data_IF_846362390185
#
_entry.id   IF_846362390185
#
_cell.length_a   1.000
_cell.length_b   1.000
_cell.length_c   1.000
_cell.angle_alpha   90.00
_cell.angle_beta   90.00
_cell.angle_gamma   90.00
#
_symmetry.space_group_name_H-M   'P 1'
#
loop_
_entity.id
_entity.type
_entity.pdbx_description
1 polymer ?
#
# COMPACT_ATOMS: atom_id res chain seq x y z
N UNK A 1 0.06 -13.58 -11.07
CA UNK A 1 -1.20 -12.18 -11.54
C UNK A 1 -2.11 -11.45 -9.92
N UNK A 2 -2.15 -10.23 -9.77
CA UNK A 2 -2.31 -9.61 -9.07
C UNK A 2 -3.84 -9.80 -8.76
N UNK A 3 -4.64 -10.51 -8.06
CA UNK A 3 -6.01 -10.44 -7.33
C UNK A 3 -6.32 -9.06 -7.13
N UNK A 4 -7.39 -8.59 -7.46
CA UNK A 4 -7.73 -7.33 -6.69
C UNK A 4 -8.93 -7.78 -5.72
N UNK A 5 -9.10 -7.60 -4.69
CA UNK A 5 -10.69 -7.83 -3.82
C UNK A 5 -11.03 -6.37 -3.49
N UNK A 6 -12.43 -6.08 -3.80
CA UNK A 6 -12.71 -4.74 -2.67
C UNK A 6 -14.04 -4.93 -2.07
N UNK A 7 -13.90 -4.48 -0.53
CA UNK A 7 -13.74 -4.76 0.51
C UNK A 7 -14.36 -3.49 0.96
N UNK A 8 -15.68 -3.60 1.87
CA UNK A 8 -15.52 -2.73 3.38
C UNK A 8 -14.58 -2.92 3.83
N UNK A 9 -14.59 -1.12 4.77
CA UNK A 9 -13.46 -1.04 5.35
C UNK A 9 -13.23 -1.95 6.85
N UNK A 10 -14.00 -2.03 7.46
CA UNK A 10 -14.35 -2.87 8.01
C UNK A 10 -14.82 -4.51 8.14
N UNK A 11 -14.43 -4.90 7.37
CA UNK A 11 -13.92 -6.41 6.45
C UNK A 11 -12.28 -6.64 6.77
N UNK A 12 -11.17 -5.36 6.25
CA UNK A 12 -10.28 -5.42 6.17
C UNK A 12 -9.53 -6.44 6.99
N UNK A 13 -9.97 -6.17 8.34
CA UNK A 13 -8.87 -6.86 9.70
C UNK A 13 -9.38 -8.60 9.24
N UNK A 14 -10.37 -9.33 8.82
CA UNK A 14 -11.11 -10.40 8.39
C UNK A 14 -10.45 -11.12 7.51
N UNK A 15 -9.96 -10.14 6.69
CA UNK A 15 -8.94 -10.60 5.44
C UNK A 15 -7.18 -11.16 5.01
N UNK A 16 -6.87 -10.10 6.45
CA UNK A 16 -5.51 -10.43 6.52
C UNK A 16 -5.50 -11.34 7.57
N UNK A 17 -5.17 -12.66 6.97
CA UNK A 17 -4.62 -13.59 8.06
C UNK A 17 -3.32 -13.40 8.98
N UNK A 18 -3.01 -11.96 8.71
CA UNK A 18 -1.73 -11.87 9.22
C UNK A 18 -2.16 -10.47 10.33
N UNK A 19 -3.10 -9.94 10.88
CA UNK A 19 -3.42 -8.90 11.63
C UNK A 19 -2.28 -9.45 12.88
N UNK A 20 -1.91 -10.36 13.22
CA UNK A 20 -1.15 -10.07 14.33
C UNK A 20 0.45 -9.94 14.15
N UNK A 21 1.09 -10.31 12.97
CA UNK A 21 1.86 -10.04 12.48
C UNK A 21 2.51 -8.68 12.11
N UNK A 22 3.99 -8.09 12.75
CA UNK A 22 4.62 -6.88 12.42
C UNK A 22 5.11 -7.48 10.85
N UNK A 23 4.72 -6.37 9.97
CA UNK A 23 4.97 -5.29 8.91
C UNK A 23 5.56 -4.29 8.94
N UNK A 24 6.36 -4.24 7.78
CA UNK A 24 6.82 -2.49 7.57
C UNK A 24 6.02 -2.19 6.27
N UNK A 25 5.49 -1.03 6.93
CA UNK A 25 4.28 -0.25 6.02
C UNK A 25 4.88 0.93 5.86
N UNK A 26 4.51 1.67 4.54
CA UNK A 26 4.84 2.68 3.74
C UNK A 26 2.96 3.70 3.54
N UNK A 27 2.58 4.52 4.40
CA UNK A 27 1.33 4.81 4.29
C UNK A 27 1.54 6.15 3.73
N UNK A 28 0.44 6.38 2.49
CA UNK A 28 0.39 7.47 1.81
C UNK A 28 -0.84 8.45 1.75
N UNK A 29 -1.31 9.62 2.47
CA UNK A 29 -2.25 10.22 1.88
C UNK A 29 -2.25 10.65 0.83
N UNK A 30 -3.69 11.26 0.10
CA UNK A 30 -3.68 11.79 -0.94
C UNK A 30 -5.02 12.98 -0.60
N UNK A 31 -5.01 13.93 -1.27
CA UNK A 31 -6.13 14.58 -1.05
C UNK A 31 -6.21 15.35 -2.57
N UNK A 32 -7.46 16.43 -3.02
CA UNK A 32 -7.78 17.29 -4.15
C UNK A 32 -9.54 16.77 -3.82
N UNK A 33 -9.55 16.73 -5.66
CA UNK A 33 -10.82 16.16 -5.72
C UNK A 33 -11.71 14.66 -5.17
N UNK A 34 -10.46 13.63 -5.25
CA UNK A 34 -10.42 12.65 -4.05
C UNK A 34 -9.34 12.95 -2.84
N UNK A 35 -9.83 12.04 -2.02
CA UNK A 35 -9.35 12.00 -0.95
C UNK A 35 -9.35 10.78 -0.28
N UNK A 36 -8.36 9.97 -0.16
CA UNK A 36 -8.37 8.76 0.68
C UNK A 36 -6.28 8.29 0.61
N UNK A 37 -6.22 7.16 1.09
CA UNK A 37 -4.98 6.86 1.30
C UNK A 37 -4.57 5.42 0.72
N UNK A 38 -3.18 5.45 1.30
CA UNK A 38 -2.68 4.13 0.20
C UNK A 38 -1.79 3.79 1.68
N UNK A 39 -1.91 1.87 1.99
CA UNK A 39 -0.72 1.59 2.92
C UNK A 39 -0.55 0.63 1.65
N UNK A 40 0.90 1.07 1.25
CA UNK A 40 2.14 -0.64 1.00
C UNK A 40 2.46 -1.27 1.81
N UNK A 41 2.36 -2.56 2.30
CA UNK A 41 3.15 -3.10 3.23
C UNK A 41 3.82 -4.51 2.67
N UNK A 42 4.98 -4.41 3.40
CA UNK A 42 5.67 -5.76 3.56
C UNK A 42 5.97 -6.82 4.79
N UNK A 43 5.49 -8.41 4.87
CA UNK A 43 6.48 -8.83 6.00
C UNK A 43 7.88 -8.51 6.23
N UNK A 44 8.79 -8.85 7.52
CA UNK A 44 9.67 -8.66 7.26
C UNK A 44 11.00 -9.12 6.97
N UNK A 45 10.47 -10.86 6.19
CA UNK A 45 11.62 -11.26 5.16
C UNK A 45 11.80 -10.39 3.75
N UNK A 46 10.49 -9.85 3.54
CA UNK A 46 10.63 -9.62 2.36
C UNK A 46 10.62 -7.78 1.91
N UNK A 47 10.30 -7.22 3.46
CA UNK A 47 11.04 -5.97 3.37
C UNK A 47 12.84 -5.95 3.18
N UNK A 48 13.02 -6.66 4.30
CA UNK A 48 14.55 -6.91 4.16
C UNK A 48 15.54 -7.53 2.79
N UNK A 49 14.82 -8.06 2.34
CA UNK A 49 14.85 -8.79 0.55
C UNK A 49 14.80 -7.37 -0.17
N UNK A 50 14.06 -6.42 0.17
CA UNK A 50 13.62 -5.53 -0.69
C UNK A 50 14.37 -4.62 -0.66
N UNK A 51 14.91 -4.50 0.37
CA UNK A 51 16.27 -3.49 0.70
C UNK A 51 17.34 -3.56 0.89
N UNK A 52 18.27 -4.64 0.58
CA UNK A 52 19.11 -5.37 -0.43
C UNK A 52 19.02 -4.92 -1.83
N UNK A 53 18.13 -5.77 -2.31
CA UNK A 53 18.16 -4.85 -3.93
C UNK A 53 18.44 -3.86 -4.09
N UNK A 54 17.44 -2.85 -3.42
CA UNK A 54 17.15 -1.16 -3.35
C UNK A 54 18.62 -0.39 -3.22
N UNK A 55 19.34 -1.19 -1.96
CA UNK A 55 20.69 -0.88 -1.67
C UNK A 55 21.08 -1.16 -2.72
N UNK A 56 21.35 -1.95 -3.84
CA UNK A 56 22.92 -3.14 -4.47
C UNK A 56 23.63 -3.68 -3.32
N UNK A 57 23.08 -3.95 -2.32
CA UNK A 57 23.63 -5.10 -1.71
C UNK A 57 23.42 -6.76 -1.82
N UNK A 58 24.40 -7.68 -1.52
CA UNK A 58 23.91 -8.92 -1.61
C UNK A 58 22.66 -9.42 -0.86
N UNK A 59 21.90 -10.46 -1.30
CA UNK A 59 20.52 -10.69 -0.86
C UNK A 59 20.97 -11.63 0.93
N UNK A 60 20.41 -10.73 1.70
CA UNK A 60 20.73 -11.63 2.86
C UNK A 60 21.83 -10.86 4.06
N UNK A 61 22.17 -9.25 3.31
CA UNK A 61 23.28 -8.58 4.23
C UNK A 61 22.26 -7.79 4.78
N UNK A 62 20.96 -7.69 4.35
CA UNK A 62 20.60 -6.56 5.42
C UNK A 62 19.59 -7.63 6.89
N UNK A 63 20.00 -7.40 7.91
CA UNK A 63 19.01 -7.64 9.01
C UNK A 63 18.26 -7.70 9.68
N UNK A 64 18.23 -5.92 9.45
CA UNK A 64 17.63 -5.08 10.23
C UNK A 64 17.02 -3.97 9.35
N UNK A 65 16.10 -3.32 9.81
CA UNK A 65 14.90 -2.26 8.89
C UNK A 65 15.51 -0.98 9.84
N UNK A 66 16.64 -0.09 9.64
CA UNK A 66 17.03 1.19 10.07
C UNK A 66 16.84 2.37 9.07
N UNK A 67 17.22 3.59 9.16
CA UNK A 67 16.65 5.08 8.84
C UNK A 67 17.00 4.44 7.15
N UNK A 68 18.06 3.86 6.97
CA UNK A 68 18.16 3.93 5.11
C UNK A 68 17.69 3.11 4.34
N UNK A 69 17.43 1.80 5.20
CA UNK A 69 16.59 0.86 4.28
C UNK A 69 15.24 1.25 4.22
N UNK A 70 14.67 2.07 5.70
CA UNK A 70 12.81 2.90 5.57
C UNK A 70 13.17 3.61 4.24
N UNK A 71 13.88 4.24 3.91
CA UNK A 71 14.02 5.34 3.13
C UNK A 71 14.03 4.91 1.93
N UNK A 72 15.10 3.92 1.59
CA UNK A 72 14.58 2.93 0.35
C UNK A 72 13.24 2.33 0.00
N UNK A 73 12.67 1.75 1.22
CA UNK A 73 11.16 1.54 0.99
C UNK A 73 10.59 2.72 1.10
N UNK A 74 10.28 3.68 1.68
CA UNK A 74 9.74 4.72 1.45
C UNK A 74 9.35 5.29 0.04
N UNK A 75 10.50 5.45 -0.90
CA UNK A 75 10.87 5.77 -2.08
C UNK A 75 10.03 4.81 -2.70
N UNK A 76 10.78 3.43 -2.69
CA UNK A 76 9.53 2.44 -3.38
C UNK A 76 7.92 2.90 -3.13
N UNK A 77 7.47 2.47 -2.32
CA UNK A 77 6.38 2.88 -1.93
C UNK A 77 5.96 4.38 -2.45
N UNK A 78 6.41 5.51 -2.37
CA UNK A 78 6.22 6.61 -2.94
C UNK A 78 5.96 6.77 -4.78
N UNK A 79 7.06 5.52 -5.27
CA UNK A 79 7.09 5.65 -7.02
C UNK A 79 5.96 4.52 -7.33
N UNK A 80 5.34 3.36 -6.68
CA UNK A 80 4.18 2.89 -6.91
C UNK A 80 2.58 3.06 -6.53
N UNK A 81 2.87 3.86 -5.50
CA UNK A 81 1.37 5.11 -5.26
C UNK A 81 1.14 5.81 -6.14
N UNK A 82 2.55 6.98 -6.96
CA UNK A 82 2.16 7.63 -7.65
C UNK A 82 1.96 7.67 -8.97
N UNK A 83 2.50 5.72 -9.57
CA UNK A 83 1.72 5.26 -10.41
C UNK A 83 0.40 4.62 -10.31
N UNK A 84 -0.22 4.07 -9.65
CA UNK A 84 -1.87 4.15 -9.05
C UNK A 84 -2.57 5.04 -9.19
N UNK A 85 -1.69 5.93 -8.43
CA UNK A 85 -2.64 7.61 -8.68
C UNK A 85 -2.87 7.99 -9.63
N UNK A 86 -1.68 8.00 -10.25
CA UNK A 86 -1.53 8.86 -11.79
C UNK A 86 -2.78 7.97 -12.46
N UNK A 87 -3.02 6.75 -12.54
CA UNK A 87 -3.93 6.17 -13.46
C UNK A 87 -5.21 6.43 -13.27
N UNK A 88 -5.59 6.99 -11.76
CA UNK A 88 -6.82 6.83 -11.27
C UNK A 88 -7.02 8.12 -11.54
N UNK A 89 -6.16 9.19 -11.92
CA UNK A 89 -6.09 10.62 -11.91
C UNK A 89 -6.92 11.13 -13.14
N UNK A 90 -5.89 10.19 -14.09
CA UNK A 90 -6.13 10.21 -15.84
C UNK A 90 -7.62 9.40 -15.76
N UNK A 91 -7.89 8.21 -15.81
CA UNK A 91 -9.42 7.81 -15.65
C UNK A 91 -10.49 8.99 -15.13
N UNK A 92 -10.52 9.23 -14.42
CA UNK A 92 -11.31 10.24 -13.58
C UNK A 92 -11.08 12.02 -14.03
N UNK A 93 -9.86 12.07 -14.65
CA UNK A 93 -9.74 13.22 -15.48
C UNK A 93 -9.24 14.63 -14.09
N UNK A 94 -9.32 14.21 -13.39
CA UNK A 94 -8.76 14.66 -12.58
C UNK A 94 -7.01 15.28 -12.03
N UNK A 95 -6.64 16.47 -11.40
CA UNK A 95 -5.48 15.88 -10.29
C UNK A 95 -5.75 15.90 -8.92
N UNK A 96 -5.00 14.61 -8.62
CA UNK A 96 -4.76 14.22 -7.28
C UNK A 96 -3.31 14.44 -6.72
N UNK A 97 -3.17 15.16 -5.76
CA UNK A 97 -2.04 15.45 -4.80
C UNK A 97 -1.47 14.56 -3.41
N UNK A 98 -0.35 13.11 -3.52
CA UNK A 98 -0.25 12.41 -2.59
C UNK A 98 0.52 13.44 -1.61
N UNK A 99 0.61 13.02 -0.07
CA UNK A 99 1.55 13.46 0.75
C UNK A 99 2.90 13.06 0.38
N UNK A 100 4.37 13.16 1.30
CA UNK A 100 4.96 12.31 1.42
C UNK A 100 4.69 11.16 2.43
N UNK A 101 5.49 10.08 2.07
CA UNK A 101 5.59 8.95 2.36
C UNK A 101 5.82 8.82 4.08
N UNK A 102 5.07 8.19 4.75
CA UNK A 102 5.35 7.96 5.97
C UNK A 102 5.61 6.67 5.93
N UNK A 103 6.74 5.59 6.94
CA UNK A 103 7.21 4.63 6.98
C UNK A 103 6.31 4.21 9.05
N UNK A 104 5.98 2.94 8.79
CA UNK A 104 4.92 2.50 10.03
C UNK A 104 5.99 0.99 10.44
N UNK A 105 6.07 0.62 11.32
CA UNK A 105 6.37 -0.71 11.62
C UNK A 105 5.50 -1.36 12.94
N UNK A 106 4.64 -1.91 12.53
CA UNK A 106 3.18 -2.36 13.99
C UNK A 106 2.75 -3.51 12.90
N UNK A 107 1.90 -4.07 14.47
CA UNK A 107 1.29 -5.32 13.81
C UNK A 107 -0.12 -4.73 12.75
N UNK A 108 -0.35 -5.50 11.71
CA UNK A 108 -0.88 -4.88 10.23
C UNK A 108 -2.42 -4.47 11.33
N UNK A 109 -3.09 -5.37 11.91
CA UNK A 109 -4.08 -4.88 12.92
C UNK A 109 -4.12 -3.67 13.46
N UNK A 110 -3.37 -3.18 14.06
CA UNK A 110 -2.91 -1.93 14.31
C UNK A 110 -2.64 -0.37 13.41
N UNK A 111 -2.22 -0.71 12.32
CA UNK A 111 -1.86 -0.13 11.60
C UNK A 111 -3.23 0.27 10.80
N UNK A 112 -4.03 -0.64 10.37
CA UNK A 112 -5.30 -0.91 10.07
C UNK A 112 -6.37 -0.08 11.05
N UNK A 113 -6.47 -0.60 11.85
CA UNK A 113 -7.29 0.40 13.19
C UNK A 113 -6.87 2.06 13.43
N UNK A 114 -5.65 2.57 13.01
CA UNK A 114 -4.98 3.86 13.48
C UNK A 114 -6.18 4.42 11.72
N UNK A 115 -6.18 3.65 10.80
CA UNK A 115 -7.00 4.43 9.43
C UNK A 115 -8.12 3.75 9.68
N UNK A 116 -9.05 2.91 10.29
CA UNK A 116 -10.05 2.83 10.40
C UNK A 116 -10.84 4.09 11.34
N UNK A 117 -9.65 4.66 12.71
CA UNK A 117 -9.95 5.90 13.14
C UNK A 117 -10.71 7.15 12.03
N UNK A 118 -9.42 7.14 11.34
CA UNK A 118 -9.61 8.27 10.66
C UNK A 118 -10.24 8.57 9.79
N UNK A 119 -11.28 7.61 9.29
CA UNK A 119 -12.31 7.14 8.22
C UNK A 119 -13.69 6.92 8.69
N UNK A 120 -13.66 6.47 10.11
CA UNK A 120 -14.76 5.82 10.33
C UNK A 120 -16.27 6.24 10.38
N UNK A 121 -16.09 7.28 10.01
CA UNK A 121 -17.61 8.49 9.40
C UNK A 121 -17.58 8.15 7.84
N UNK A 122 -16.81 7.84 7.14
CA UNK A 122 -16.72 8.10 5.65
C UNK A 122 -17.14 7.06 4.80
N UNK A 123 -17.62 5.86 5.27
CA UNK A 123 -18.27 4.77 4.36
C UNK A 123 -17.04 4.45 3.35
N UNK A 124 -15.49 4.21 3.41
CA UNK A 124 -14.71 4.27 2.61
C UNK A 124 -14.98 2.43 2.38
N UNK A 125 -14.61 2.42 0.83
CA UNK A 125 -14.04 1.02 0.74
C UNK A 125 -12.17 1.14 0.51
N UNK A 126 -12.27 -0.31 0.36
CA UNK A 126 -10.82 -0.67 0.31
C UNK A 126 -10.62 -1.71 -0.69
N UNK A 127 -9.26 -1.34 -1.70
CA UNK A 127 -8.89 -1.94 -3.10
C UNK A 127 -7.56 -2.53 -1.96
N UNK A 128 -8.05 -3.90 -2.04
CA UNK A 128 -7.21 -4.95 -1.70
C UNK A 128 -6.13 -5.75 -2.81
N UNK A 129 -4.82 -5.16 -3.21
CA UNK A 129 -3.93 -6.08 -4.11
C UNK A 129 -2.68 -6.77 -3.24
N UNK A 130 -3.03 -8.15 -3.84
CA UNK A 130 -1.30 -8.99 -3.77
C UNK A 130 -0.62 -8.66 -4.67
N UNK A 131 0.48 -8.45 -4.25
CA UNK A 131 1.49 -7.86 -5.38
C UNK A 131 2.87 -8.57 -5.20
N UNK A 132 3.07 -9.40 -5.80
CA UNK A 132 4.56 -10.24 -6.09
C UNK A 132 5.48 -9.70 -6.74
N UNK A 133 6.42 -8.96 -6.17
CA UNK A 133 7.74 -8.68 -6.98
C UNK A 133 8.81 -9.79 -7.04
N UNK A 134 8.49 -9.82 -8.89
CA UNK A 134 9.17 -11.20 -9.27
C UNK A 134 10.65 -10.83 -9.79
N UNK A 135 11.88 -10.95 -8.95
CA UNK A 135 13.06 -9.76 -9.42
C UNK A 135 14.02 -11.46 -9.58
N UNK A 136 14.95 -10.81 -10.01
CA UNK A 136 16.05 -12.09 -10.28
C UNK A 136 16.49 -12.70 -9.05
N UNK A 137 16.07 -14.05 -9.03
CA UNK A 137 16.39 -15.12 -8.22
C UNK A 137 15.23 -15.35 -6.79
N UNK A 138 15.04 -14.62 -6.91
CA UNK A 138 13.47 -14.11 -5.46
C UNK A 138 12.30 -13.36 -5.80
N UNK A 139 11.48 -13.46 -4.84
CA UNK A 139 9.87 -13.32 -5.10
C UNK A 139 10.01 -12.61 -3.85
N UNK A 140 9.48 -10.97 -3.84
CA UNK A 140 9.26 -10.40 -2.71
C UNK A 140 7.99 -10.12 -2.48
N UNK A 141 7.08 -10.87 -1.80
CA UNK A 141 6.07 -10.11 -1.24
C UNK A 141 5.48 -9.37 -0.89
N UNK A 142 4.29 -8.50 -1.32
CA UNK A 142 4.02 -7.04 -1.04
C UNK A 142 2.49 -7.11 -0.65
N UNK A 143 1.63 -5.96 -0.14
CA UNK A 143 0.24 -6.15 -0.07
C UNK A 143 0.23 -4.12 -0.25
N UNK A 144 -0.67 -4.12 -1.28
CA UNK A 144 -1.24 -2.62 -0.85
C UNK A 144 -2.70 -2.51 -0.90
N UNK A 145 -3.45 -1.57 0.06
CA UNK A 145 -4.53 -1.55 0.14
C UNK A 145 -4.68 0.39 0.05
N UNK A 146 -6.17 0.36 -1.52
CA UNK A 146 -6.38 1.32 -1.70
C UNK A 146 -7.78 1.93 -0.88
N UNK A 147 -7.45 2.92 0.08
CA UNK A 147 -8.81 3.81 0.78
C UNK A 147 -9.31 4.95 -0.25
N UNK A 148 -10.20 4.33 -0.60
CA UNK A 148 -11.17 5.84 -0.99
C UNK A 148 -12.63 5.33 -1.20
N UNK A 149 -13.75 6.59 -1.35
CA UNK A 149 -14.64 6.91 -1.17
C UNK A 149 -15.37 5.56 -2.32
N UNK A 150 -16.85 5.35 -1.75
CA UNK A 150 -17.47 4.12 -3.05
C UNK A 150 -17.83 5.49 -4.28
N UNK A 151 -17.83 6.57 -4.31
CA UNK A 151 -17.96 7.33 -5.69
C UNK A 151 -16.66 7.02 -6.00
N UNK A 152 -15.58 7.25 -5.68
CA UNK A 152 -14.16 6.89 -6.76
C UNK A 152 -14.33 5.75 -6.84
N UNK A 153 -14.61 4.78 -6.05
CA UNK A 153 -14.63 3.06 -6.14
C UNK A 153 -15.43 2.97 -7.57
N UNK A 154 -16.62 3.49 -7.54
CA UNK A 154 -17.71 3.48 -8.66
C UNK A 154 -17.06 4.08 -10.15
N UNK A 155 -16.20 5.38 -10.04
CA UNK A 155 -15.84 5.30 -11.32
C UNK A 155 -14.65 4.67 -11.43
N UNK A 156 -13.89 4.19 -10.85
CA UNK A 156 -12.40 3.20 -11.22
C UNK A 156 -13.73 1.98 -11.56
N UNK A 157 -14.37 0.97 -11.44
CA UNK A 157 -14.45 0.36 -11.75
C UNK A 157 -15.67 0.30 -12.66
N UNK A 158 -16.14 1.20 -13.19
CA UNK A 158 -16.84 1.49 -14.61
C UNK A 158 -16.13 1.42 -15.45
N UNK A 159 -14.78 2.02 -15.53
CA UNK A 159 -13.22 2.52 -16.33
C UNK A 159 -12.91 0.96 -17.06
N UNK A 160 -12.24 0.01 -15.39
CA UNK A 160 -12.53 -1.50 -15.50
C UNK A 160 -12.79 -2.43 -16.63
N UNK A 161 -13.79 -1.85 -16.68
CA UNK A 161 -15.01 -2.81 -17.13
C UNK A 161 -15.74 -2.02 -18.86
N UNK A 162 -15.00 -1.17 -19.54
CA UNK A 162 -14.90 -0.83 -20.56
C UNK A 162 -13.93 -1.69 -21.45
#
# INVERSE_FOLDING_TARGET
>A
MSQINVLPLEEIPNLVEEQKTVVNGVYIHFSGILTGSVLLYFPQSSALILSDLLLERELGDTREIYELEQSALKEIGNILTNIYIDVIAEIVGIKIIPSVPYFTRDMLGAIVDSILVDYAQTGMYVLFMDTNFDLPGTIVKGHFLFFTSGETLEIILRKLSE
#
